data_IF_905721511891
#
_entry.id   IF_905721511891
#
_cell.length_a   1.000
_cell.length_b   1.000
_cell.length_c   1.000
_cell.angle_alpha   90.00
_cell.angle_beta   90.00
_cell.angle_gamma   90.00
#
_symmetry.space_group_name_H-M   'P 1'
#
loop_
_entity.id
_entity.type
_entity.pdbx_description
1 polymer ?
#
# COMPACT_ATOMS: atom_id res chain seq x y z
N UNK A 1 15.68 2.31 48.31
CA UNK A 1 16.88 2.94 47.79
C UNK A 1 17.67 2.37 47.30
N UNK A 2 17.61 2.14 45.82
CA UNK A 2 18.52 1.59 44.42
C UNK A 2 18.12 1.71 43.58
N UNK A 3 18.28 2.99 42.66
CA UNK A 3 17.57 3.21 41.19
C UNK A 3 18.92 2.59 40.27
N UNK A 4 19.16 1.35 39.63
CA UNK A 4 19.98 1.03 38.56
C UNK A 4 20.02 1.44 37.46
N UNK A 5 20.28 2.43 36.51
CA UNK A 5 20.12 3.46 35.40
C UNK A 5 21.06 2.29 34.55
N UNK A 6 20.22 1.20 33.80
CA UNK A 6 20.72 0.78 32.74
C UNK A 6 21.15 1.60 31.37
N UNK A 7 22.19 2.43 31.30
CA UNK A 7 22.59 3.35 29.96
C UNK A 7 22.53 2.50 28.70
N UNK A 8 21.21 1.94 27.89
CA UNK A 8 21.24 1.12 26.78
C UNK A 8 22.66 2.22 25.55
N UNK A 9 23.46 1.90 25.83
CA UNK A 9 24.77 2.44 24.27
C UNK A 9 24.27 2.07 23.03
N UNK A 10 23.37 2.50 22.30
CA UNK A 10 23.62 2.07 21.00
C UNK A 10 25.26 1.77 20.15
N UNK A 11 25.07 0.36 20.04
CA UNK A 11 26.18 -0.16 19.20
C UNK A 11 25.80 -0.47 17.50
N UNK A 12 26.70 0.71 17.17
CA UNK A 12 26.30 1.31 15.84
C UNK A 12 27.96 -0.16 15.04
N UNK A 13 26.87 -0.90 14.48
CA UNK A 13 28.37 -1.65 13.99
C UNK A 13 28.48 -1.32 12.39
N UNK A 14 29.78 -0.77 12.27
CA UNK A 14 30.06 -0.59 11.43
C UNK A 14 31.34 -1.41 10.66
N UNK A 15 30.36 -2.11 9.22
CA UNK A 15 31.10 -2.46 8.35
C UNK A 15 31.32 -1.94 7.06
N UNK A 16 32.39 -1.15 7.09
CA UNK A 16 32.81 -1.01 5.84
C UNK A 16 32.55 -1.42 4.74
N UNK A 17 32.06 -1.07 3.71
CA UNK A 17 32.31 -0.85 2.30
C UNK A 17 31.85 0.19 1.53
N UNK A 18 32.98 0.42 1.28
CA UNK A 18 33.71 1.95 0.49
C UNK A 18 32.74 1.94 -0.68
N UNK A 19 31.10 2.02 -0.79
CA UNK A 19 30.64 2.93 -1.72
C UNK A 19 30.94 4.91 -1.48
N UNK A 20 30.34 5.87 -2.29
CA UNK A 20 30.57 6.55 -2.35
C UNK A 20 29.77 7.23 -1.56
N UNK A 21 29.80 8.42 -0.10
CA UNK A 21 29.09 9.01 0.26
C UNK A 21 28.15 9.76 0.05
N UNK A 22 26.95 9.12 -1.05
CA UNK A 22 25.98 9.71 -1.63
C UNK A 22 25.03 10.46 -0.66
N UNK A 23 25.07 11.98 -0.29
CA UNK A 23 25.12 12.76 0.76
C UNK A 23 23.31 11.77 1.12
N UNK A 24 23.10 11.38 2.07
CA UNK A 24 21.95 10.53 2.64
C UNK A 24 20.69 11.59 3.02
N UNK A 25 20.07 12.31 2.45
CA UNK A 25 19.72 13.46 2.55
C UNK A 25 18.05 12.25 3.87
N UNK A 26 18.04 12.81 4.95
CA UNK A 26 17.50 12.15 6.24
C UNK A 26 16.15 13.12 5.80
N UNK A 27 15.27 12.07 5.37
CA UNK A 27 13.97 12.43 5.52
C UNK A 27 13.21 12.76 6.56
N UNK A 28 12.44 13.92 6.76
CA UNK A 28 11.59 14.16 8.09
C UNK A 28 10.51 13.17 8.21
N UNK A 29 10.29 12.33 6.96
CA UNK A 29 9.05 11.29 7.07
C UNK A 29 9.72 10.19 7.56
N UNK A 30 11.24 9.55 7.33
CA UNK A 30 11.68 8.73 8.04
C UNK A 30 12.10 9.18 9.69
N UNK A 31 12.45 10.37 9.87
CA UNK A 31 12.66 10.86 11.22
C UNK A 31 11.51 10.87 12.44
N UNK A 32 10.03 11.02 12.05
CA UNK A 32 9.11 10.99 12.68
C UNK A 32 8.78 9.34 13.07
N UNK A 33 9.01 8.29 11.61
CA UNK A 33 8.72 6.89 11.86
C UNK A 33 9.59 6.73 13.15
N UNK A 34 10.90 7.10 12.48
CA UNK A 34 11.83 6.55 14.20
C UNK A 34 11.78 7.18 15.18
N UNK A 35 10.81 8.42 15.44
CA UNK A 35 10.59 9.05 16.79
C UNK A 35 8.82 7.66 17.41
N UNK A 36 8.05 7.91 16.01
CA UNK A 36 7.43 6.98 16.85
C UNK A 36 7.85 5.36 17.18
N UNK A 37 8.28 4.78 16.63
CA UNK A 37 8.98 3.33 17.25
C UNK A 37 9.72 3.82 18.69
N UNK A 38 10.16 5.08 18.82
CA UNK A 38 10.75 5.41 20.34
C UNK A 38 9.45 5.30 21.19
N UNK A 39 8.22 6.20 20.33
CA UNK A 39 7.02 6.78 21.67
C UNK A 39 6.25 5.32 21.61
N UNK A 40 6.17 4.27 20.67
CA UNK A 40 6.20 2.93 20.42
C UNK A 40 6.49 1.82 21.82
N UNK A 41 8.12 2.29 21.96
CA UNK A 41 8.90 1.33 23.18
C UNK A 41 8.50 1.77 24.75
N UNK A 42 8.47 3.30 24.54
CA UNK A 42 8.27 3.71 25.96
C UNK A 42 6.81 3.43 26.20
N UNK A 43 6.02 3.50 25.33
CA UNK A 43 4.59 2.91 25.73
C UNK A 43 4.19 1.62 26.19
N UNK A 44 4.88 0.66 25.13
CA UNK A 44 4.41 -0.91 25.65
C UNK A 44 5.55 -1.23 26.53
N UNK A 45 6.64 -0.51 27.05
CA UNK A 45 7.24 -0.75 28.64
C UNK A 45 6.84 -0.36 29.74
N UNK A 46 5.92 0.68 29.38
CA UNK A 46 4.81 1.08 30.10
C UNK A 46 3.56 0.19 30.31
N UNK A 47 2.88 -0.46 29.76
CA UNK A 47 1.26 -1.23 29.12
C UNK A 47 1.64 -2.33 29.10
N UNK A 48 2.53 -2.58 28.79
CA UNK A 48 2.72 -4.37 27.82
C UNK A 48 2.49 -4.39 26.83
N UNK A 49 2.59 -5.33 26.02
CA UNK A 49 2.40 -5.84 24.67
C UNK A 49 0.87 -6.25 24.84
N UNK A 50 -0.24 -5.99 23.92
CA UNK A 50 -1.58 -6.13 23.69
C UNK A 50 -1.86 -7.81 24.54
N UNK A 51 -0.82 -8.53 23.36
CA UNK A 51 -0.71 -10.10 23.86
C UNK A 51 0.51 -10.91 23.64
N UNK A 52 1.39 -10.65 24.88
CA UNK A 52 2.51 -10.96 25.32
C UNK A 52 2.58 -12.63 24.99
N UNK A 53 1.98 -13.15 24.23
CA UNK A 53 2.04 -14.68 24.08
C UNK A 53 2.54 -14.80 22.62
N UNK A 54 2.21 -13.86 21.90
CA UNK A 54 2.01 -13.35 20.28
C UNK A 54 2.97 -12.82 19.85
N UNK A 55 3.08 -11.73 20.83
CA UNK A 55 3.91 -10.70 20.21
C UNK A 55 4.54 -9.41 21.63
N UNK A 56 5.70 -9.81 21.09
CA UNK A 56 6.79 -9.17 21.57
C UNK A 56 8.18 -8.92 21.10
N UNK A 57 9.29 -8.11 22.03
CA UNK A 57 10.52 -7.69 21.17
C UNK A 57 11.14 -8.41 20.29
N UNK A 58 11.18 -9.52 20.36
CA UNK A 58 11.93 -10.71 19.49
C UNK A 58 11.41 -11.52 18.44
N UNK A 59 9.93 -11.37 18.68
CA UNK A 59 9.29 -11.95 17.03
C UNK A 59 8.58 -10.80 16.78
N UNK A 60 8.97 -9.29 16.84
CA UNK A 60 8.07 -8.44 16.11
C UNK A 60 9.07 -8.08 15.06
N UNK A 61 7.78 -8.14 13.94
CA UNK A 61 8.46 -8.54 12.21
C UNK A 61 8.47 -6.65 12.02
N UNK A 62 9.58 -6.73 11.52
CA UNK A 62 10.40 -4.91 10.97
C UNK A 62 9.95 -5.17 9.18
N UNK A 63 8.74 -4.56 8.62
CA UNK A 63 8.57 -3.84 7.40
C UNK A 63 9.50 -3.30 7.03
N UNK A 64 10.36 -2.73 6.00
CA UNK A 64 11.81 -2.41 5.44
C UNK A 64 11.16 -2.09 3.96
N UNK A 65 11.94 -0.29 3.86
CA UNK A 65 11.70 -0.01 2.42
C UNK A 65 12.48 -1.03 1.27
N UNK A 66 11.83 -1.06 0.03
CA UNK A 66 12.08 -1.78 -0.71
C UNK A 66 13.80 -1.81 -1.54
N UNK A 67 14.10 -0.19 -1.18
CA UNK A 67 15.53 -0.60 -1.67
C UNK A 67 16.94 -0.62 -0.57
N UNK A 68 16.50 -0.99 0.49
CA UNK A 68 17.52 -1.18 1.88
C UNK A 68 17.40 -2.57 1.46
N UNK A 69 16.39 -3.41 1.19
CA UNK A 69 16.66 -4.64 0.71
C UNK A 69 17.55 -5.21 -0.32
N UNK A 70 18.33 -6.60 0.11
CA UNK A 70 19.23 -7.36 -0.72
C UNK A 70 18.72 -7.66 -1.43
N UNK A 71 19.60 -7.92 -3.01
CA UNK A 71 18.95 -8.53 -4.10
C UNK A 71 18.42 -10.04 -3.87
N UNK A 72 18.70 -10.54 -2.72
CA UNK A 72 18.01 -11.96 -2.33
C UNK A 72 17.09 -11.77 -2.17
N UNK A 73 16.68 -10.58 -1.18
CA UNK A 73 15.42 -10.83 -0.53
C UNK A 73 14.17 -10.33 -1.26
N UNK A 74 14.84 -9.33 -1.89
CA UNK A 74 14.35 -8.58 -3.70
C UNK A 74 13.64 -10.04 -4.09
N UNK A 75 14.45 -11.18 -4.79
CA UNK A 75 14.28 -11.79 -5.50
C UNK A 75 13.08 -13.38 -4.75
N UNK A 76 13.56 -13.15 -3.18
CA UNK A 76 12.77 -13.87 -2.65
C UNK A 76 11.24 -13.94 -2.77
N UNK A 77 10.71 -12.34 -2.44
CA UNK A 77 9.68 -11.74 -2.25
C UNK A 77 8.72 -11.47 -3.55
N UNK A 78 9.62 -11.68 -4.84
CA UNK A 78 9.48 -11.69 -6.11
C UNK A 78 8.74 -12.91 -6.69
N UNK A 79 9.78 -14.18 -6.48
CA UNK A 79 9.71 -15.45 -6.31
C UNK A 79 8.20 -16.05 -5.99
N UNK A 80 7.95 -15.37 -4.71
CA UNK A 80 6.05 -15.77 -3.70
C UNK A 80 5.16 -15.04 -4.27
N UNK A 81 5.18 -13.77 -4.90
CA UNK A 81 3.93 -13.02 -5.81
C UNK A 81 3.85 -13.95 -6.77
N UNK A 82 4.47 -14.09 -7.63
CA UNK A 82 4.84 -14.92 -8.64
C UNK A 82 4.13 -16.56 -8.58
N UNK A 83 4.50 -17.13 -7.56
CA UNK A 83 4.18 -18.50 -7.09
C UNK A 83 2.63 -18.59 -6.82
N UNK A 84 1.97 -16.87 -6.13
CA UNK A 84 0.38 -16.72 -6.12
C UNK A 84 -0.10 -16.93 -7.23
N UNK A 85 0.59 -16.25 -8.57
CA UNK A 85 0.03 -15.95 -9.62
C UNK A 85 -0.43 -17.56 -10.39
N UNK A 86 0.31 -18.62 -9.91
CA UNK A 86 0.41 -20.36 -10.14
C UNK A 86 -0.91 -21.01 -9.30
N UNK A 87 -1.09 -20.54 -8.52
CA UNK A 87 -1.98 -21.24 -7.50
C UNK A 87 -3.46 -21.02 -8.12
N UNK A 88 -4.16 -22.45 -8.01
CA UNK A 88 -5.12 -22.26 -8.37
C UNK A 88 -6.02 -20.87 -7.44
N UNK A 89 -7.17 -20.32 -7.79
CA UNK A 89 -8.25 -19.47 -7.56
C UNK A 89 -9.06 -20.20 -6.55
N UNK A 90 -9.31 -19.30 -5.11
CA UNK A 90 -10.06 -20.28 -4.35
C UNK A 90 -11.68 -19.78 -4.41
N UNK A 91 -11.85 -18.51 -4.72
CA UNK A 91 -12.79 -17.63 -4.92
C UNK A 91 -13.52 -18.29 -6.46
N UNK A 92 -15.17 -18.90 -6.03
CA UNK A 92 -15.99 -19.42 -7.12
C UNK A 92 -15.95 -18.62 -8.53
N UNK A 93 -15.77 -19.96 -8.97
CA UNK A 93 -15.93 -19.27 -10.60
C UNK A 93 -17.21 -18.24 -11.13
N UNK A 94 -18.59 -18.95 -10.12
CA UNK A 94 -19.62 -18.10 -10.43
C UNK A 94 -19.76 -16.57 -9.53
N UNK A 95 -18.85 -16.16 -8.75
CA UNK A 95 -18.60 -15.21 -7.97
C UNK A 95 -17.71 -14.02 -8.93
N UNK A 96 -16.43 -14.69 -9.24
CA UNK A 96 -15.63 -14.03 -10.11
C UNK A 96 -14.91 -15.07 -11.14
N UNK A 97 -15.72 -14.94 -12.70
CA UNK A 97 -15.25 -15.86 -13.23
C UNK A 97 -14.03 -15.40 -13.92
N UNK A 98 -13.19 -14.27 -13.77
CA UNK A 98 -12.12 -13.85 -14.36
C UNK A 98 -11.19 -14.08 -13.06
N UNK A 99 -11.17 -14.67 -12.11
CA UNK A 99 -10.25 -15.05 -10.75
C UNK A 99 -9.64 -16.48 -11.56
N UNK A 100 -8.62 -16.63 -11.85
CA UNK A 100 -8.17 -17.59 -12.29
C UNK A 100 -6.98 -18.21 -11.42
N UNK A 101 -6.29 -17.35 -10.88
CA UNK A 101 -5.00 -17.81 -9.41
C UNK A 101 -5.27 -16.89 -8.78
N UNK A 102 -4.56 -17.76 -7.11
CA UNK A 102 -4.57 -16.75 -5.81
C UNK A 102 -4.77 -15.20 -5.57
N UNK A 103 -3.80 -15.42 -6.50
CA UNK A 103 -3.45 -13.43 -6.60
C UNK A 103 -5.07 -12.60 -6.80
N UNK A 104 -5.44 -13.15 -7.84
CA UNK A 104 -6.87 -12.63 -8.79
C UNK A 104 -7.97 -12.72 -7.25
N UNK A 105 -7.93 -13.50 -6.26
CA UNK A 105 -8.77 -13.90 -5.27
C UNK A 105 -8.60 -12.43 -4.44
N UNK A 106 -7.13 -11.79 -4.28
CA UNK A 106 -7.02 -10.75 -3.79
C UNK A 106 -7.41 -9.29 -4.24
N UNK A 107 -7.42 -9.58 -5.74
CA UNK A 107 -8.10 -8.55 -6.92
C UNK A 107 -9.74 -8.63 -6.81
N UNK A 108 -10.35 -9.64 -7.00
CA UNK A 108 -11.35 -9.82 -6.95
C UNK A 108 -12.47 -9.50 -5.69
N UNK A 109 -11.86 -9.59 -4.63
CA UNK A 109 -12.09 -9.23 -2.98
C UNK A 109 -11.97 -7.99 -3.20
N UNK A 110 -11.15 -6.83 -3.42
CA UNK A 110 -11.07 -5.57 -3.59
C UNK A 110 -12.04 -4.96 -4.27
N UNK A 111 -12.23 -5.41 -5.98
CA UNK A 111 -13.20 -5.29 -6.59
C UNK A 111 -14.41 -5.02 -6.06
N UNK A 112 -14.87 -6.30 -5.19
CA UNK A 112 -16.19 -6.41 -5.10
C UNK A 112 -16.90 -5.37 -3.52
N UNK A 113 -15.14 -5.26 -2.88
CA UNK A 113 -15.71 -4.35 -1.85
C UNK A 113 -15.46 -2.71 -2.01
N UNK A 114 -14.91 -2.30 -3.10
CA UNK A 114 -14.10 -0.95 -3.37
C UNK A 114 -15.03 -0.14 -2.89
N UNK A 115 -16.43 0.17 -3.08
CA UNK A 115 -17.35 1.26 -2.22
C UNK A 115 -17.75 1.40 -1.46
N UNK A 116 -17.12 0.27 -0.19
CA UNK A 116 -17.27 -0.10 1.43
C UNK A 116 -15.91 -0.22 1.76
N UNK A 117 -15.01 0.81 1.26
CA UNK A 117 -13.39 0.23 1.80
C UNK A 117 -12.73 1.79 1.76
N UNK A 118 -13.27 3.04 0.58
CA UNK A 118 -12.54 4.25 0.60
C UNK A 118 -13.43 4.99 0.71
N UNK A 119 -13.13 6.25 1.22
CA UNK A 119 -13.61 7.03 1.65
C UNK A 119 -15.09 6.91 3.20
N UNK A 120 -14.41 5.88 3.60
CA UNK A 120 -14.84 5.22 4.66
C UNK A 120 -13.67 5.34 6.00
N UNK A 121 -14.74 4.66 6.97
CA UNK A 121 -14.00 4.86 8.81
C UNK A 121 -13.01 3.37 8.37
N UNK A 122 -13.38 2.35 7.70
CA UNK A 122 -12.79 0.89 7.75
C UNK A 122 -11.36 1.33 6.75
N UNK A 123 -11.29 2.64 5.99
CA UNK A 123 -10.38 2.33 4.78
C UNK A 123 -8.91 1.88 5.34
N UNK A 124 -8.31 2.15 6.30
CA UNK A 124 -7.02 2.19 6.70
C UNK A 124 -7.07 1.09 7.45
N UNK A 125 -7.69 0.44 8.23
CA UNK A 125 -7.83 -0.80 8.79
C UNK A 125 -8.26 -2.05 7.93
N UNK A 126 -8.80 -1.63 7.27
CA UNK A 126 -8.91 -3.04 5.83
C UNK A 126 -7.78 -3.12 4.88
N UNK A 127 -7.21 -1.87 4.61
CA UNK A 127 -6.20 -1.75 3.62
C UNK A 127 -4.78 -2.82 4.78
N UNK A 128 -4.80 -2.08 6.06
CA UNK A 128 -3.74 -3.02 7.09
C UNK A 128 -3.82 -4.33 6.67
N UNK A 129 -5.35 -5.11 7.08
CA UNK A 129 -5.41 -6.28 6.90
C UNK A 129 -5.12 -6.93 5.48
N UNK A 130 -5.31 -6.18 4.80
CA UNK A 130 -5.65 -6.79 3.67
C UNK A 130 -4.01 -7.19 3.13
N UNK A 131 -3.37 -6.25 3.50
CA UNK A 131 -1.90 -6.56 3.08
C UNK A 131 -1.44 -6.87 3.97
N UNK A 132 -1.59 -7.49 5.02
CA UNK A 132 -1.15 -8.03 5.97
C UNK A 132 -1.64 -9.98 5.51
N UNK A 133 -2.89 -9.67 5.49
CA UNK A 133 -3.75 -11.35 4.36
C UNK A 133 -2.22 -11.40 3.24
N UNK A 134 -2.04 -10.89 1.98
CA UNK A 134 -1.62 -11.38 1.48
C UNK A 134 0.12 -11.38 1.78
N UNK A 135 0.76 -10.99 3.21
CA UNK A 135 1.88 -11.09 3.26
C UNK A 135 2.00 -12.96 3.85
N UNK A 136 0.54 -12.94 4.72
CA UNK A 136 0.60 -14.48 5.22
C UNK A 136 0.47 -15.33 4.01
N UNK A 137 -0.42 -15.10 3.08
CA UNK A 137 -0.69 -15.98 1.95
C UNK A 137 0.83 -16.34 1.30
N UNK A 138 2.08 -14.86 1.04
CA UNK A 138 2.77 -15.21 0.19
C UNK A 138 3.93 -15.97 1.30
N UNK A 139 3.91 -16.28 2.64
CA UNK A 139 4.94 -16.50 4.09
C UNK A 139 4.29 -18.37 3.88
N UNK A 140 2.72 -18.38 3.88
CA UNK A 140 2.43 -19.55 4.35
C UNK A 140 1.95 -20.67 2.74
N UNK A 141 1.53 -19.85 2.12
CA UNK A 141 1.16 -21.13 0.49
C UNK A 141 2.39 -21.03 -0.09
N UNK A 142 3.63 -20.05 -0.84
CA UNK A 142 4.80 -19.43 -1.55
C UNK A 142 5.86 -19.68 -0.62
N UNK A 143 6.05 -19.86 0.63
CA UNK A 143 7.25 -20.25 1.36
C UNK A 143 8.42 -19.07 1.69
N UNK A 144 7.71 -17.80 1.37
CA UNK A 144 8.60 -16.58 1.60
C UNK A 144 8.44 -16.07 3.22
N UNK A 145 10.34 -15.79 2.96
CA UNK A 145 10.94 -15.78 4.70
C UNK A 145 10.61 -14.40 5.19
N UNK A 146 10.79 -13.37 4.01
CA UNK A 146 10.84 -12.01 4.64
C UNK A 146 9.25 -11.82 5.31
N UNK A 147 8.78 -9.93 5.06
CA UNK A 147 7.71 -9.41 5.90
C UNK A 147 7.56 -8.56 4.39
N UNK A 148 6.38 -7.71 4.30
CA UNK A 148 6.35 -6.98 2.98
C UNK A 148 7.06 -6.04 3.04
N UNK A 149 7.40 -5.50 2.11
CA UNK A 149 8.12 -4.22 2.01
C UNK A 149 7.24 -3.29 1.67
N UNK A 150 7.92 -2.02 1.51
CA UNK A 150 7.13 -0.98 1.42
C UNK A 150 8.43 0.00 0.73
N UNK A 151 7.00 0.69 -0.77
CA UNK A 151 7.76 1.50 -1.61
C UNK A 151 7.75 2.89 -1.19
N UNK A 152 8.67 3.79 -0.16
CA UNK A 152 9.06 5.35 0.36
C UNK A 152 8.91 6.04 -0.96
N UNK A 153 7.42 6.85 -1.18
CA UNK A 153 8.05 7.77 -2.08
C UNK A 153 8.21 8.72 -2.46
N UNK A 154 8.25 9.22 -0.86
CA UNK A 154 9.00 10.67 -0.64
C UNK A 154 10.83 10.75 -1.04
N UNK A 155 10.86 9.56 -1.15
CA UNK A 155 12.58 8.96 -1.01
C UNK A 155 12.74 9.42 -2.83
N UNK A 156 11.82 8.73 -3.29
CA UNK A 156 11.94 8.47 -4.69
C UNK A 156 11.26 9.63 -5.96
N UNK A 157 10.47 10.88 -4.99
CA UNK A 157 9.54 11.51 -5.63
C UNK A 157 10.09 12.93 -6.71
N UNK A 158 11.25 12.60 -6.81
CA UNK A 158 12.24 13.39 -7.64
C UNK A 158 12.45 12.51 -9.06
N UNK A 159 12.43 11.55 -9.22
CA UNK A 159 12.84 10.63 -10.09
C UNK A 159 12.10 8.91 -9.77
N UNK A 160 10.92 9.11 -9.86
CA UNK A 160 9.69 7.51 -9.46
C UNK A 160 11.18 6.11 -10.16
N UNK A 161 11.33 6.63 -11.19
CA UNK A 161 11.31 5.97 -12.68
C UNK A 161 13.22 5.59 -12.58
N UNK A 162 13.74 5.95 -11.20
CA UNK A 162 15.08 4.99 -10.71
C UNK A 162 14.95 4.55 -9.92
N UNK A 163 13.93 4.63 -8.58
CA UNK A 163 13.55 3.38 -7.59
C UNK A 163 13.93 2.37 -7.93
N UNK A 164 14.74 1.49 -7.25
CA UNK A 164 14.82 -0.12 -7.44
C UNK A 164 13.58 -0.63 -7.17
N UNK A 165 12.06 -0.20 -6.98
CA UNK A 165 11.11 -1.37 -7.24
C UNK A 165 10.89 -0.52 -8.70
N UNK A 166 10.91 0.04 -9.37
CA UNK A 166 10.37 0.30 -10.69
C UNK A 166 11.26 0.83 -12.06
N UNK A 167 12.82 0.39 -11.41
CA UNK A 167 13.89 0.26 -12.55
C UNK A 167 13.68 -0.51 -13.63
N UNK A 168 12.78 -1.39 -13.11
CA UNK A 168 12.81 -2.60 -14.17
C UNK A 168 13.97 -3.62 -14.50
N UNK A 169 14.73 -3.46 -13.37
CA UNK A 169 15.77 -4.30 -13.30
C UNK A 169 14.99 -6.03 -12.73
N UNK A 170 15.54 -6.66 -13.08
CA UNK A 170 15.93 -8.59 -12.37
C UNK A 170 15.30 -8.43 -10.63
N UNK A 171 15.32 -7.38 -9.85
CA UNK A 171 15.02 -6.87 -8.96
C UNK A 171 13.97 -5.91 -8.42
N UNK A 172 13.05 -5.57 -9.27
CA UNK A 172 12.55 -4.46 -9.27
C UNK A 172 10.62 -5.30 -9.33
N UNK A 173 9.43 -4.61 -8.69
CA UNK A 173 8.15 -4.82 -9.43
C UNK A 173 8.05 -5.03 -10.91
N UNK A 174 9.01 -4.92 -11.53
CA UNK A 174 9.20 -4.52 -13.41
C UNK A 174 8.85 -2.63 -13.00
N UNK A 175 9.26 -2.54 -14.52
CA UNK A 175 9.92 -1.23 -15.49
C UNK A 175 8.40 -0.60 -15.34
N UNK A 176 8.34 0.44 -16.23
CA UNK A 176 7.69 1.57 -17.23
C UNK A 176 6.59 0.53 -18.41
N UNK A 177 6.02 1.45 -18.68
CA UNK A 177 4.91 0.47 -19.95
C UNK A 177 6.13 1.39 -20.95
N UNK A 178 5.71 0.66 -22.41
CA UNK A 178 6.10 1.12 -23.14
C UNK A 178 5.52 2.54 -23.86
N UNK A 179 5.98 3.76 -24.36
CA UNK A 179 5.53 4.37 -24.30
C UNK A 179 4.80 4.25 -25.49
N UNK A 180 3.74 5.09 -25.17
CA UNK A 180 1.83 5.82 -26.11
C UNK A 180 1.98 6.90 -26.84
N UNK A 181 2.44 7.01 -27.97
CA UNK A 181 2.68 8.14 -28.85
C UNK A 181 1.30 8.75 -28.50
N UNK A 182 0.83 10.34 -28.83
CA UNK A 182 0.25 10.52 -28.31
C UNK A 182 -1.22 10.63 -27.60
N UNK A 183 -0.52 10.59 -26.09
CA UNK A 183 -1.19 10.63 -25.00
C UNK A 183 -0.90 11.90 -24.87
N UNK A 184 -1.99 12.59 -24.14
CA UNK A 184 -2.43 14.10 -23.77
C UNK A 184 -2.36 14.30 -22.12
N UNK A 185 -2.95 13.20 -21.19
CA UNK A 185 -3.01 13.40 -20.38
C UNK A 185 -3.87 11.65 -19.73
N UNK A 186 -3.57 12.07 -17.69
CA UNK A 186 -4.27 11.49 -17.69
C UNK A 186 -5.21 11.95 -16.35
N UNK A 187 -6.94 11.53 -16.38
CA UNK A 187 -7.74 11.97 -15.82
C UNK A 187 -8.12 11.47 -14.60
N UNK A 188 -8.56 12.42 -13.57
CA UNK A 188 -8.58 11.00 -12.27
C UNK A 188 -10.13 12.15 -11.62
N UNK A 189 -10.90 10.73 -11.27
CA UNK A 189 -10.76 9.95 -11.36
C UNK A 189 -11.16 8.81 -12.51
N UNK A 190 -11.64 9.40 -13.25
CA UNK A 190 -11.99 8.97 -14.52
C UNK A 190 -11.79 10.09 -15.92
N UNK A 191 -11.45 9.57 -16.96
CA UNK A 191 -11.68 10.71 -18.41
C UNK A 191 -13.10 11.22 -18.34
N UNK A 192 -14.14 10.81 -17.85
CA UNK A 192 -15.37 11.46 -18.30
C UNK A 192 -15.89 12.19 -17.45
N UNK A 193 -15.04 12.58 -16.18
CA UNK A 193 -14.88 13.45 -14.53
C UNK A 193 -13.64 13.50 -14.19
N UNK A 194 -13.06 14.68 -15.53
CA UNK A 194 -11.89 14.86 -14.92
C UNK A 194 -11.38 16.15 -13.70
N UNK A 195 -11.84 15.40 -12.53
CA UNK A 195 -11.53 16.32 -11.63
C UNK A 195 -9.92 16.69 -11.40
N UNK A 196 -8.92 15.96 -11.71
CA UNK A 196 -7.21 16.29 -12.00
C UNK A 196 -7.32 15.65 -12.54
N UNK A 197 -6.18 16.52 -13.33
CA UNK A 197 -5.10 16.26 -14.97
C UNK A 197 -3.94 16.35 -14.93
N UNK A 198 -3.32 14.89 -14.92
CA UNK A 198 -1.71 14.16 -15.08
C UNK A 198 -1.43 14.71 -16.16
N UNK A 199 -0.32 15.42 -16.34
CA UNK A 199 0.33 14.84 -17.76
C UNK A 199 0.99 13.62 -17.81
N UNK A 200 0.94 12.85 -19.08
CA UNK A 200 1.48 11.77 -18.93
C UNK A 200 2.76 11.72 -18.87
N UNK A 201 3.03 10.23 -18.19
CA UNK A 201 4.68 10.12 -17.92
C UNK A 201 5.25 9.58 -19.78
N UNK A 202 6.43 9.13 -19.19
CA UNK A 202 7.03 8.23 -20.24
C UNK A 202 6.53 6.79 -21.17
N UNK A 203 5.48 6.24 -20.17
CA UNK A 203 4.92 4.70 -20.68
C UNK A 203 3.35 4.85 -21.23
N UNK A 204 2.68 4.19 -20.37
CA UNK A 204 1.34 4.19 -20.79
C UNK A 204 0.87 2.60 -21.55
N UNK A 205 2.02 1.70 -22.10
CA UNK A 205 1.63 0.67 -22.59
C UNK A 205 1.93 -0.46 -21.92
N UNK A 206 2.32 -2.10 -22.23
CA UNK A 206 2.74 -2.95 -21.54
C UNK A 206 3.88 -2.53 -20.77
N UNK A 207 3.91 -2.87 -19.68
CA UNK A 207 5.42 -3.17 -18.99
C UNK A 207 6.68 -3.98 -20.36
N UNK A 208 7.30 -3.35 -20.22
CA UNK A 208 8.49 -3.77 -21.04
C UNK A 208 10.07 -4.94 -20.31
N UNK A 209 10.21 -4.83 -18.96
CA UNK A 209 11.45 -5.12 -18.65
C UNK A 209 11.03 -5.81 -17.06
N UNK A 210 11.95 -6.39 -16.56
CA UNK A 210 11.25 -7.02 -14.79
C UNK A 210 10.76 -8.57 -14.79
N UNK A 211 10.86 -8.87 -13.91
CA UNK A 211 10.30 -10.00 -13.56
C UNK A 211 8.39 -10.32 -13.85
N UNK A 212 8.21 -8.82 -13.52
CA UNK A 212 6.25 -8.80 -14.34
C UNK A 212 6.47 -8.24 -15.60
N UNK A 213 7.08 -8.84 -16.74
CA UNK A 213 6.78 -7.99 -17.92
C UNK A 213 5.94 -9.04 -18.17
N UNK A 214 5.68 -10.48 -17.97
CA UNK A 214 4.47 -11.34 -18.53
C UNK A 214 3.72 -11.66 -18.20
N UNK A 215 3.80 -10.43 -16.99
CA UNK A 215 2.30 -10.66 -15.67
C UNK A 215 0.91 -10.50 -16.49
N UNK A 216 0.27 -10.97 -16.01
CA UNK A 216 -1.55 -11.42 -16.86
C UNK A 216 -2.31 -10.68 -15.62
N UNK A 217 -2.81 -9.65 -16.17
CA UNK A 217 -3.63 -8.74 -15.40
C UNK A 217 -5.25 -9.74 -16.03
N UNK A 218 -5.85 -10.08 -15.19
CA UNK A 218 -7.01 -11.15 -15.79
C UNK A 218 -8.30 -10.40 -14.85
N UNK A 219 -8.70 -9.62 -14.11
CA UNK A 219 -9.71 -8.88 -14.24
C UNK A 219 -10.02 -7.51 -14.06
N UNK A 220 -10.86 -6.75 -13.76
CA UNK A 220 -11.36 -5.23 -14.28
C UNK A 220 -10.56 -5.00 -15.89
N UNK A 221 -10.81 -3.66 -16.26
CA UNK A 221 -10.81 -3.01 -15.38
C UNK A 221 -12.09 -2.23 -15.26
N UNK A 222 -12.67 -1.52 -14.18
CA UNK A 222 -13.74 -1.44 -14.02
C UNK A 222 -14.39 0.28 -13.94
N UNK A 223 -12.75 1.44 -13.63
CA UNK A 223 -12.73 2.43 -13.64
C UNK A 223 -11.77 2.86 -14.71
N UNK A 224 -11.58 2.39 -15.76
CA UNK A 224 -10.07 2.49 -16.16
C UNK A 224 -10.36 4.10 -16.70
N UNK A 225 -8.51 4.53 -16.65
CA UNK A 225 -8.37 5.37 -16.87
C UNK A 225 -7.49 6.28 -18.29
N UNK A 226 -7.41 4.78 -18.74
CA UNK A 226 -6.30 4.80 -19.87
C UNK A 226 -7.61 4.58 -21.22
N UNK A 227 -7.46 5.66 -21.76
CA UNK A 227 -9.07 5.02 -22.88
C UNK A 227 -8.99 4.01 -23.78
N UNK A 228 -8.02 4.02 -24.41
CA UNK A 228 -7.94 2.33 -25.26
C UNK A 228 -7.84 1.16 -24.08
N UNK A 229 -7.96 1.17 -22.58
CA UNK A 229 -8.39 0.29 -21.99
C UNK A 229 -9.51 -0.97 -22.45
N UNK A 230 -9.35 -2.28 -22.69
CA UNK A 230 -10.11 -3.36 -23.25
C UNK A 230 -11.35 -3.11 -22.28
N UNK A 231 -12.55 -2.88 -22.28
CA UNK A 231 -13.45 -2.95 -21.19
C UNK A 231 -13.55 -4.23 -20.68
N UNK A 232 -13.84 -4.48 -19.63
CA UNK A 232 -14.10 -6.08 -18.87
C UNK A 232 -15.75 -6.62 -19.71
N UNK A 233 -15.81 -7.67 -20.08
CA UNK A 233 -17.01 -8.44 -20.50
C UNK A 233 -18.36 -8.13 -19.40
N UNK A 234 -17.58 -8.31 -18.43
CA UNK A 234 -19.08 -8.16 -17.49
C UNK A 234 -18.81 -6.53 -16.17
N UNK A 235 -19.96 -6.26 -16.06
CA UNK A 235 -20.04 -4.70 -15.73
C UNK A 235 -19.37 -4.30 -14.34
N UNK A 236 -19.66 -5.71 -13.30
CA UNK A 236 -18.97 -6.00 -12.18
C UNK A 236 -17.38 -5.89 -12.13
N UNK A 237 -16.30 -6.11 -13.62
CA UNK A 237 -15.46 -5.95 -13.11
C UNK A 237 -14.64 -7.82 -13.10
N UNK A 238 -15.69 -8.16 -12.68
CA UNK A 238 -14.82 -9.66 -11.96
C UNK A 238 -15.03 -10.72 -13.22
N UNK A 239 -15.07 -10.44 -14.51
CA UNK A 239 -15.30 -11.12 -15.86
C UNK A 239 -13.64 -11.65 -16.20
N UNK A 240 -13.38 -12.44 -17.28
CA UNK A 240 -12.09 -12.97 -17.42
C UNK A 240 -11.47 -11.81 -18.62
N UNK A 241 -10.74 -11.19 -18.56
CA UNK A 241 -10.57 -9.71 -19.18
C UNK A 241 -8.61 -10.14 -19.15
N UNK A 242 -8.35 -11.78 -19.81
CA UNK A 242 -6.90 -11.14 -19.47
C UNK A 242 -6.32 -9.98 -20.82
N UNK A 243 -4.73 -9.69 -20.06
CA UNK A 243 -3.96 -8.79 -20.90
C UNK A 243 -3.03 -7.94 -20.08
N UNK A 244 -1.94 -7.71 -20.52
CA UNK A 244 -0.76 -7.09 -19.61
C UNK A 244 -0.91 -6.55 -19.16
N UNK A 245 0.09 -6.25 -17.73
CA UNK A 245 0.27 -4.97 -17.12
C UNK A 245 0.42 -4.02 -17.80
N UNK A 246 0.06 -2.87 -17.36
CA UNK A 246 0.40 -1.17 -17.95
C UNK A 246 0.78 -0.42 -16.90
N UNK A 247 1.61 0.19 -17.22
CA UNK A 247 2.50 1.40 -16.38
C UNK A 247 2.57 2.82 -17.26
N UNK A 248 2.60 3.60 -16.57
CA UNK A 248 2.91 5.21 -17.18
C UNK A 248 3.41 6.01 -15.78
N UNK A 249 4.82 5.21 -15.54
CA UNK A 249 5.59 5.85 -14.03
C UNK A 249 5.39 7.91 -14.75
N UNK A 250 4.16 8.21 -13.21
CA UNK A 250 4.34 9.44 -13.25
C UNK A 250 5.21 10.29 -12.39
N UNK A 251 5.96 10.87 -12.95
CA UNK A 251 6.73 11.94 -12.29
C UNK A 251 6.08 13.20 -11.35
N UNK A 252 5.05 13.22 -12.40
CA UNK A 252 3.87 15.11 -11.89
C UNK A 252 3.05 13.97 -10.51
N UNK A 253 2.37 12.94 -10.43
CA UNK A 253 1.89 12.33 -9.61
C UNK A 253 2.76 12.75 -8.13
N UNK A 254 3.76 11.80 -8.77
CA UNK A 254 5.03 11.91 -7.20
C UNK A 254 4.86 13.10 -6.98
N UNK A 255 5.89 14.09 -7.74
CA UNK A 255 6.17 15.49 -7.26
C UNK A 255 5.13 16.39 -6.87
N UNK A 256 3.81 16.20 -7.19
CA UNK A 256 2.46 16.73 -7.13
C UNK A 256 2.52 16.72 -5.22
N UNK A 257 2.38 15.54 -5.06
CA UNK A 257 1.61 14.92 -3.59
C UNK A 257 2.35 13.77 -3.46
N UNK A 258 3.69 13.68 -3.46
CA UNK A 258 3.96 12.29 -2.50
C UNK A 258 5.65 12.73 -2.26
N UNK A 259 6.05 14.00 -2.06
CA UNK A 259 6.94 14.56 -1.50
C UNK A 259 7.70 14.85 0.06
N UNK A 260 8.25 14.22 0.59
CA UNK A 260 8.69 14.27 2.17
C UNK A 260 7.96 15.25 2.94
N UNK A 261 7.82 16.76 2.38
CA UNK A 261 6.89 17.66 3.03
C UNK A 261 5.53 17.40 3.32
N UNK A 262 5.36 16.34 1.94
CA UNK A 262 3.62 15.98 1.72
C UNK A 262 3.10 15.40 2.57
N UNK A 263 3.93 14.00 2.94
CA UNK A 263 4.10 12.72 3.88
C UNK A 263 4.10 14.20 5.42
N UNK A 264 4.99 14.16 5.58
CA UNK A 264 5.33 14.93 7.07
C UNK A 264 4.12 15.91 7.25
N UNK A 265 3.44 17.11 6.47
CA UNK A 265 2.33 17.97 6.39
C UNK A 265 1.11 17.10 7.23
N UNK A 266 0.88 15.79 6.05
CA UNK A 266 -0.51 15.09 6.68
C UNK A 266 -0.25 14.50 8.19
N UNK A 267 0.68 13.97 8.80
CA UNK A 267 1.44 13.72 9.69
C UNK A 267 1.01 14.37 11.20
N UNK A 268 1.72 15.44 10.68
CA UNK A 268 1.77 16.91 11.63
C UNK A 268 0.28 17.62 11.38
N UNK A 269 -0.13 17.85 10.60
CA UNK A 269 -1.14 18.66 10.80
C UNK A 269 -2.86 18.02 10.57
N UNK A 270 -2.87 16.87 10.37
CA UNK A 270 -4.13 16.00 10.34
C UNK A 270 -4.35 15.77 11.99
N UNK A 271 -5.24 16.69 12.38
CA UNK A 271 -5.76 16.54 14.47
C UNK A 271 -6.70 15.34 14.30
N UNK A 272 -7.63 15.15 13.76
CA UNK A 272 -8.07 13.96 13.47
C UNK A 272 -8.30 12.70 12.72
N UNK A 273 -8.63 12.05 12.80
CA UNK A 273 -9.14 10.58 11.87
C UNK A 273 -9.28 10.90 10.47
N UNK A 274 -10.50 11.69 10.90
CA UNK A 274 -11.60 11.52 9.06
C UNK A 274 -10.52 12.92 8.72
N UNK A 275 -9.90 14.12 9.06
CA UNK A 275 -9.22 15.02 8.27
C UNK A 275 -8.20 13.65 7.86
N UNK A 276 -7.20 13.22 8.42
CA UNK A 276 -6.25 12.17 8.13
C UNK A 276 -6.40 11.58 7.01
N UNK A 277 -7.19 10.83 7.17
CA UNK A 277 -7.64 9.49 6.22
C UNK A 277 -8.42 10.61 4.58
N UNK A 278 -9.18 11.93 4.79
CA UNK A 278 -9.60 12.57 3.85
C UNK A 278 -8.03 13.29 3.42
N UNK A 279 -7.49 14.06 3.95
CA UNK A 279 -5.83 14.55 3.07
C UNK A 279 -5.36 13.62 2.45
N UNK A 280 -5.07 12.27 2.95
CA UNK A 280 -4.55 10.83 2.47
C UNK A 280 -5.09 10.66 1.73
N UNK A 281 -6.27 10.67 0.82
CA UNK A 281 -7.39 9.93 -0.05
C UNK A 281 -7.22 10.74 -1.13
N UNK A 282 -7.70 12.30 -1.12
CA UNK A 282 -7.37 13.31 -1.62
C UNK A 282 -8.60 14.14 -1.72
N UNK A 283 -8.85 15.13 -2.07
CA UNK A 283 -10.01 15.99 -2.25
C UNK A 283 -10.08 16.45 -3.67
N UNK A 284 -10.45 15.93 -4.29
CA UNK A 284 -10.11 16.03 -6.04
C UNK A 284 -11.29 17.01 -6.60
N UNK A 285 -12.13 17.62 -6.22
CA UNK A 285 -13.34 18.96 -6.17
C UNK A 285 -12.23 19.97 -6.20
N UNK A 286 -10.99 20.02 -5.28
CA UNK A 286 -10.19 20.79 -4.76
C UNK A 286 -8.93 20.67 -5.78
N UNK A 287 -8.93 20.15 -6.68
CA UNK A 287 -7.48 19.71 -6.90
C UNK A 287 -6.33 18.97 -5.71
N UNK A 288 -6.94 18.41 -4.79
CA UNK A 288 -5.74 17.98 -3.92
C UNK A 288 -5.55 16.18 -4.63
N UNK A 289 -4.85 15.63 -4.85
CA UNK A 289 -4.48 14.47 -5.19
C UNK A 289 -4.81 13.54 -4.04
N UNK A 290 -3.70 13.74 -2.46
CA UNK A 290 -3.39 13.42 -1.93
C UNK A 290 -2.39 11.78 -2.10
N UNK A 291 -1.58 11.71 -0.82
CA UNK A 291 -0.34 10.57 -0.60
C UNK A 291 -1.29 9.27 -1.68
N UNK A 292 -2.44 9.09 -1.23
CA UNK A 292 -3.01 7.54 -1.84
C UNK A 292 -3.02 7.29 -3.04
N UNK A 293 -3.70 8.69 -3.31
CA UNK A 293 -4.67 8.43 -4.95
C UNK A 293 -3.07 9.08 -5.79
N UNK A 294 -2.03 9.98 -5.01
CA UNK A 294 -0.87 10.23 -6.11
C UNK A 294 -0.11 8.71 -5.80
N UNK A 295 0.06 7.77 -5.01
CA UNK A 295 1.08 6.64 -4.90
C UNK A 295 0.52 5.85 -5.76
N UNK A 296 -0.92 5.55 -6.38
CA UNK A 296 -1.25 4.92 -7.16
C UNK A 296 -0.97 5.48 -8.89
N UNK A 297 -1.21 6.87 -8.77
CA UNK A 297 -1.00 7.23 -10.03
C UNK A 297 0.49 7.77 -10.47
N UNK A 298 1.43 7.66 -9.42
CA UNK A 298 2.74 7.36 -9.38
C UNK A 298 3.33 5.78 -10.37
N UNK A 299 2.64 5.37 -9.79
CA UNK A 299 2.52 3.89 -10.96
C UNK A 299 1.48 4.04 -12.30
N UNK A 300 0.21 4.23 -12.00
CA UNK A 300 -0.62 4.64 -13.07
C UNK A 300 -0.14 3.68 -14.09
N UNK A 301 -1.62 3.86 -15.29
CA UNK A 301 -1.52 2.90 -16.65
C UNK A 301 -2.91 1.73 -16.08
N UNK A 302 -2.36 0.70 -16.68
CA UNK A 302 -3.83 -0.23 -16.32
C UNK A 302 -3.28 -1.87 -15.40
N UNK A 303 -3.35 -1.42 -14.23
CA UNK A 303 -4.49 -1.29 -13.59
C UNK A 303 -4.26 -0.41 -12.40
N UNK A 304 -2.90 0.13 -12.29
CA UNK A 304 -2.29 0.99 -11.47
C UNK A 304 -3.06 2.37 -11.17
N UNK A 305 -3.84 2.98 -12.50
CA UNK A 305 -5.08 3.64 -11.83
C UNK A 305 -6.19 3.65 -11.96
N UNK A 306 -6.42 2.33 -12.20
CA UNK A 306 -8.24 1.99 -11.51
C UNK A 306 -8.47 1.67 -10.52
N UNK A 307 -9.13 2.45 -10.17
CA UNK A 307 -9.87 2.39 -8.06
C UNK A 307 -9.72 1.56 -7.67
N UNK A 308 -10.42 0.35 -8.78
CA UNK A 308 -11.86 -1.00 -8.36
C UNK A 308 -10.22 -1.81 -8.15
N UNK A 309 -9.49 -2.42 -9.68
CA UNK A 309 -8.73 -3.24 -10.02
C UNK A 309 -7.17 -2.86 -9.92
N UNK A 310 -6.88 -1.78 -9.15
CA UNK A 310 -5.70 -1.98 -8.56
C UNK A 310 -4.47 -2.23 -8.11
N UNK A 311 -5.26 -3.56 -7.35
CA UNK A 311 -4.51 -4.53 -6.65
C UNK A 311 -4.11 -5.79 -7.77
N UNK A 312 -4.14 -5.54 -9.07
CA UNK A 312 -3.80 -6.29 -10.02
C UNK A 312 -2.36 -6.03 -10.40
N UNK A 313 -2.02 -5.07 -10.13
CA UNK A 313 -0.31 -4.16 -10.18
C UNK A 313 0.32 -5.22 -8.98
N UNK A 314 1.34 -5.75 -8.95
CA UNK A 314 1.99 -6.44 -7.86
C UNK A 314 2.99 -5.35 -7.28
N UNK A 315 2.86 -3.90 -7.46
CA UNK A 315 3.49 -2.74 -6.68
C UNK A 315 2.27 -2.29 -5.96
N UNK A 316 0.74 -2.57 -5.92
CA UNK A 316 0.00 -2.17 -5.11
C UNK A 316 0.60 -2.34 -3.34
N UNK A 317 1.05 -3.90 -3.19
CA UNK A 317 0.81 -4.47 -1.98
C UNK A 317 2.55 -3.48 -1.51
N UNK A 318 3.20 -2.82 -2.09
CA UNK A 318 4.39 -1.88 -1.56
C UNK A 318 3.93 -0.59 -1.44
N UNK A 319 2.78 -0.31 -1.98
CA UNK A 319 2.03 1.22 -1.58
C UNK A 319 1.32 0.97 -0.39
N UNK A 320 0.20 0.39 -0.43
CA UNK A 320 -0.57 0.31 0.74
C UNK A 320 0.44 -0.18 1.85
N UNK A 321 1.66 -0.56 1.97
CA UNK A 321 3.01 -0.75 3.18
C UNK A 321 2.91 0.25 3.24
N UNK A 322 3.27 1.39 2.53
CA UNK A 322 3.70 2.94 2.95
C UNK A 322 2.13 3.88 3.33
N UNK A 323 1.16 3.12 3.02
CA UNK A 323 0.37 3.99 3.36
C UNK A 323 0.06 3.55 5.00
N UNK A 324 0.20 2.49 5.35
CA UNK A 324 0.20 1.92 6.52
C UNK A 324 1.32 2.15 7.47
N UNK A 325 2.83 2.64 6.82
CA UNK A 325 3.64 2.86 7.56
C UNK A 325 3.52 4.49 8.00
N UNK A 326 3.03 5.59 7.41
CA UNK A 326 2.56 6.82 7.12
C UNK A 326 1.35 6.77 8.67
N UNK A 327 0.30 5.61 8.42
CA UNK A 327 -0.73 5.45 9.34
C UNK A 327 -0.12 5.69 10.52
N UNK A 328 0.35 4.41 10.70
CA UNK A 328 1.27 3.79 11.82
C UNK A 328 2.43 5.01 12.49
N UNK A 329 2.86 5.52 11.65
CA UNK A 329 3.92 6.88 11.95
C UNK A 329 2.74 7.78 12.73
N UNK A 330 1.47 8.14 12.35
CA UNK A 330 0.76 9.39 12.73
C UNK A 330 0.01 8.76 14.22
N UNK A 331 -0.41 7.73 14.14
CA UNK A 331 -0.93 6.67 15.25
C UNK A 331 -0.06 6.95 16.54
N UNK A 332 1.53 6.69 16.02
CA UNK A 332 2.82 6.82 17.10
C UNK A 332 3.11 8.10 17.52
N UNK A 333 2.73 9.41 16.98
CA UNK A 333 2.73 10.45 17.71
C UNK A 333 1.97 10.89 18.67
N UNK A 334 0.73 10.36 18.83
CA UNK A 334 0.13 10.11 20.24
C UNK A 334 -1.16 9.34 20.21
N UNK A 335 -0.14 8.05 20.62
CA UNK A 335 -0.67 6.88 21.01
C UNK A 335 -2.04 6.81 21.70
N UNK A 336 -2.22 7.31 22.64
CA UNK A 336 -3.25 7.66 24.04
C UNK A 336 -4.76 8.14 23.31
N UNK A 337 -4.21 8.88 22.56
CA UNK A 337 -5.36 9.49 21.26
C UNK A 337 -5.48 8.82 19.90
N UNK A 338 -4.76 8.38 19.65
CA UNK A 338 -4.77 8.21 18.15
C UNK A 338 -4.81 6.50 17.70
N UNK A 339 -4.08 6.03 18.41
CA UNK A 339 -4.60 4.02 18.41
C UNK A 339 -5.89 3.98 18.04
N UNK A 340 -6.90 4.28 18.64
CA UNK A 340 -8.17 3.92 18.11
C UNK A 340 -9.62 4.67 17.91
N UNK A 341 -8.58 6.08 17.28
CA UNK A 341 -9.08 6.68 16.48
C UNK A 341 -10.06 6.64 15.49
N UNK A 342 -11.11 6.70 15.56
CA UNK A 342 -12.24 6.62 14.08
C UNK A 342 -12.94 8.29 13.21
N UNK A 343 -13.53 7.95 12.38
CA UNK A 343 -13.95 9.29 11.87
C UNK A 343 -15.05 8.22 10.33
N UNK A 344 -15.39 9.05 9.60
CA UNK A 344 -16.26 8.85 8.61
C UNK A 344 -17.07 7.85 8.90
N UNK A 345 -17.78 7.16 7.95
CA UNK A 345 -19.25 6.76 7.33
C UNK A 345 -18.83 5.19 6.90
N UNK A 346 -19.80 4.67 6.51
CA UNK A 346 -20.07 3.06 6.37
C UNK A 346 -19.76 2.53 4.85
N UNK A 347 -20.30 3.65 4.21
CA UNK A 347 -20.38 3.81 2.70
C UNK A 347 -19.71 5.29 1.75
N UNK A 348 -18.86 4.76 1.08
CA UNK A 348 -17.78 5.36 0.09
C UNK A 348 -18.25 7.15 0.09
N UNK A 349 -17.47 7.86 0.36
CA UNK A 349 -17.77 9.42 0.70
C UNK A 349 -19.42 9.48 1.14
N UNK A 350 -19.72 9.04 2.33
CA UNK A 350 -21.58 9.13 2.76
C UNK A 350 -22.48 8.84 1.55
N UNK A 351 -22.04 7.72 0.56
CA UNK A 351 -22.65 7.84 -0.62
C UNK A 351 -23.34 6.50 -0.58
N UNK A 352 -24.45 6.04 -0.82
CA UNK A 352 -25.66 6.82 0.32
C UNK A 352 -25.02 6.93 1.34
N UNK A 353 -25.91 8.33 2.39
CA UNK A 353 -25.85 8.64 3.58
C UNK A 353 -25.73 7.03 4.49
N UNK A 354 -24.79 6.81 5.47
CA UNK A 354 -24.90 5.89 5.95
C UNK A 354 -24.42 6.64 7.50
N UNK A 355 -24.31 5.55 8.33
CA UNK A 355 -23.99 5.60 9.76
C UNK A 355 -22.54 5.89 10.18
N UNK A 356 -22.34 6.53 11.17
CA UNK A 356 -20.76 6.47 11.47
C UNK A 356 -20.25 5.55 11.65
N UNK A 357 -18.72 5.04 11.24
CA UNK A 357 -18.23 3.88 11.53
C UNK A 357 -18.15 3.88 12.90
N UNK A 358 -18.00 2.63 13.59
CA UNK A 358 -17.36 2.03 14.83
C UNK A 358 -16.24 1.09 15.33
N UNK A 359 -15.47 1.46 15.75
CA UNK A 359 -14.25 -0.05 16.41
C UNK A 359 -14.73 -1.60 15.95
N UNK A 360 -16.50 -1.29 16.19
CA UNK A 360 -16.72 -2.56 16.94
C UNK A 360 -17.41 -3.56 15.41
N UNK A 361 -17.20 -2.24 14.24
CA UNK A 361 -17.47 -2.56 12.67
C UNK A 361 -17.06 -3.75 12.33
N UNK A 362 -17.83 -5.01 12.36
CA UNK A 362 -16.68 -5.63 11.37
C UNK A 362 -16.44 -5.96 9.95
N UNK A 363 -15.07 -6.44 9.49
CA UNK A 363 -15.40 -7.11 8.14
C UNK A 363 -14.34 -8.06 7.73
N UNK A 364 -14.45 -8.50 6.15
CA UNK A 364 -14.07 -9.85 6.02
C UNK A 364 -13.11 -9.84 4.61
N UNK A 365 -12.44 -10.58 4.41
CA UNK A 365 -11.71 -10.39 2.92
C UNK A 365 -12.34 -11.75 1.93
N UNK A 366 -13.37 -12.19 1.83
CA UNK A 366 -14.09 -12.79 1.54
C UNK A 366 -13.54 -14.27 1.58
N UNK A 367 -13.68 -14.83 -0.09
CA UNK A 367 -12.62 -15.94 -0.30
C UNK A 367 -11.01 -15.94 -0.30
N UNK A 368 -10.22 -14.67 0.40
CA UNK A 368 -8.72 -14.65 0.53
C UNK A 368 -8.34 -16.21 1.54
N UNK A 369 -9.52 -16.06 2.70
CA UNK A 369 -9.62 -17.58 3.26
C UNK A 369 -8.92 -16.77 4.88
N UNK A 370 -8.99 -15.51 5.44
CA UNK A 370 -8.51 -14.98 6.46
C UNK A 370 -9.50 -15.05 7.25
N UNK A 371 -9.56 -15.00 8.50
CA UNK A 371 -10.90 -14.52 9.92
C UNK A 371 -11.90 -13.39 9.74
N UNK A 372 -13.07 -13.11 9.71
CA UNK A 372 -13.53 -11.69 10.09
C UNK A 372 -12.97 -11.13 11.42
N UNK A 373 -12.15 -9.66 11.02
CA UNK A 373 -12.17 -8.63 11.99
C UNK A 373 -12.78 -7.61 12.54
N UNK A 374 -12.56 -6.77 13.54
CA UNK A 374 -13.34 -5.36 13.71
C UNK A 374 -12.44 -4.41 13.25
N UNK A 375 -12.71 -3.11 13.39
CA UNK A 375 -11.93 -2.40 13.48
C UNK A 375 -10.70 -2.10 14.31
N UNK A 376 -11.85 -2.28 15.50
CA UNK A 376 -10.58 -2.44 16.82
C UNK A 376 -9.71 -3.67 16.74
N UNK A 377 -9.29 -4.57 16.05
CA UNK A 377 -8.41 -5.69 15.90
C UNK A 377 -7.51 -5.35 15.13
N UNK A 378 -7.36 -4.18 14.25
CA UNK A 378 -6.98 -4.03 12.81
C UNK A 378 -5.74 -2.44 13.58
N UNK A 379 -7.05 -2.06 14.47
CA UNK A 379 -6.36 -0.36 14.64
C UNK A 379 -4.73 -0.80 15.27
N UNK A 380 -4.11 -1.48 15.74
CA UNK A 380 -2.53 -1.56 16.45
C UNK A 380 -1.83 -2.79 15.88
N UNK A 381 -0.54 -2.55 15.23
CA UNK A 381 0.49 -3.47 14.67
C UNK A 381 0.61 -4.65 15.47
N UNK A 382 0.73 -4.08 16.79
CA UNK A 382 1.26 -5.04 18.25
C UNK A 382 -0.07 -6.17 18.57
N UNK A 383 -1.08 -6.06 18.23
CA UNK A 383 -2.32 -6.37 18.56
C UNK A 383 -2.69 -7.17 17.14
N UNK A 384 -4.02 -8.01 18.07
CA UNK A 384 -5.04 -8.74 17.04
C UNK A 384 -4.24 -9.77 16.00
N UNK A 385 -4.35 -9.34 15.03
CA UNK A 385 -3.51 -10.14 14.04
C UNK A 385 -2.13 -10.21 14.09
N UNK A 386 -1.78 -9.04 13.77
CA UNK A 386 -0.55 -8.53 13.78
C UNK A 386 0.44 -8.47 14.53
N UNK A 387 1.70 -8.13 14.39
CA UNK A 387 3.04 -8.74 15.20
C UNK A 387 4.40 -7.53 14.76
N UNK A 388 4.01 -6.48 14.39
CA UNK A 388 5.25 -5.60 13.41
C UNK A 388 5.03 -4.35 13.72
N UNK A 389 6.18 -3.57 13.23
CA UNK A 389 6.81 -2.17 12.88
C UNK A 389 7.54 -2.06 11.78
N UNK A 390 7.64 -0.64 11.10
CA UNK A 390 8.52 0.08 10.41
C UNK A 390 9.26 0.64 10.58
N UNK A 391 10.31 0.50 9.76
CA UNK A 391 11.65 1.13 9.84
C UNK A 391 12.06 2.39 9.35
#
# INVERSE_FOLDING_TARGET
MKVSIITATAVLVTSATTAPLEQRTILETDSLAALGVLNLGIYVAKNGYPNHKKCGLFNTALRREWSTLLPSEKKDYIAAVQCLSKKPAKTPAGIAAGAKNRYDDFVATHINQTLSIHGTGNFLSWHRYFTWAYEQALRNECGYKGFQPYYNWAKWASDPSKSPAFDGSATSMSGNGAKQANRTNTCIPTPDQCGISLPPGNGGGCVTSGPFKDWQVNLGPVAAVLPDAKPNPEFTGLGYNPRCLRRDISKAASQGWTKDSDVVSLIKNSKSFYNFTTVMQGDFANGLLGIHTAGHFTIGGDPGGDLFASPADPAFFLHHAMIDRVWWTWQNMDLKNRQYAIGATVTVNNQPPSRNATLDDTFELGFVGVPTVSIRDTSNTLGGPFCYIYA
#
